data_IF_422321449296
#
_entry.id   IF_422321449296
#
_cell.length_a   1.000
_cell.length_b   1.000
_cell.length_c   1.000
_cell.angle_alpha   90.00
_cell.angle_beta   90.00
_cell.angle_gamma   90.00
#
_symmetry.space_group_name_H-M   'P 1'
#
loop_
_entity.id
_entity.type
_entity.pdbx_description
1 polymer ?
#
# COMPACT_ATOMS: atom_id res chain seq x y z
N UNK A 1 14.58 18.87 5.30
CA UNK A 1 13.39 18.02 4.61
C UNK A 1 14.71 17.61 3.00
N UNK A 2 15.77 17.31 3.13
CA UNK A 2 16.89 17.28 2.40
C UNK A 2 17.79 16.30 1.78
N UNK A 3 17.72 15.21 2.66
CA UNK A 3 18.34 14.16 2.26
C UNK A 3 17.61 12.43 2.08
N UNK A 4 16.51 12.86 2.51
CA UNK A 4 15.88 11.32 2.15
C UNK A 4 14.34 12.08 1.93
N UNK A 5 14.00 11.04 0.80
CA UNK A 5 12.50 10.77 0.48
C UNK A 5 11.76 10.12 0.87
N UNK A 6 10.80 10.09 2.17
CA UNK A 6 10.39 8.67 2.55
C UNK A 6 9.29 8.32 1.76
N UNK A 7 9.36 7.08 1.68
CA UNK A 7 8.40 6.20 1.01
C UNK A 7 7.66 5.01 1.53
N UNK A 8 6.41 5.26 2.08
CA UNK A 8 5.56 4.48 2.62
C UNK A 8 4.56 3.10 2.20
N UNK A 9 5.39 2.12 1.98
CA UNK A 9 4.52 0.81 1.68
C UNK A 9 3.16 0.43 2.83
N UNK A 10 2.12 0.30 2.37
CA UNK A 10 0.93 -0.01 3.39
C UNK A 10 0.05 -0.51 2.04
N UNK A 11 -0.94 -1.49 2.81
CA UNK A 11 -2.68 -1.64 2.62
C UNK A 11 -3.40 -1.70 3.55
N UNK A 12 -2.34 -1.70 4.77
CA UNK A 12 -3.46 -0.94 5.97
C UNK A 12 -4.24 0.53 6.38
N UNK A 13 -5.62 0.92 5.95
CA UNK A 13 -6.04 1.78 5.75
C UNK A 13 -5.50 2.34 7.64
N UNK A 14 -5.65 2.00 8.44
CA UNK A 14 -5.34 2.54 9.49
C UNK A 14 -3.85 2.56 9.81
N UNK A 15 -2.91 2.39 9.11
CA UNK A 15 -2.10 2.67 9.06
C UNK A 15 -1.16 3.97 8.04
N UNK A 16 -1.95 3.92 6.99
CA UNK A 16 -1.70 4.99 6.46
C UNK A 16 -3.02 6.28 6.47
N UNK A 17 -3.87 5.88 7.55
CA UNK A 17 -4.55 7.41 8.20
C UNK A 17 -3.79 8.07 9.30
N UNK A 18 -2.88 6.89 9.87
CA UNK A 18 -1.61 7.50 11.31
C UNK A 18 -0.95 8.27 11.03
N UNK A 19 0.20 7.65 9.46
CA UNK A 19 0.30 8.75 8.77
C UNK A 19 0.30 10.15 7.95
N UNK A 20 -1.14 10.15 8.08
CA UNK A 20 -1.92 11.11 6.85
C UNK A 20 -1.87 12.37 8.11
N UNK A 21 -2.21 11.72 9.35
CA UNK A 21 -2.47 12.83 10.74
C UNK A 21 -0.55 12.45 11.53
N UNK A 22 0.28 12.26 11.33
CA UNK A 22 1.60 12.75 11.41
C UNK A 22 2.15 13.30 10.93
N UNK A 23 1.99 13.14 9.63
CA UNK A 23 2.67 13.95 8.16
C UNK A 23 1.35 15.48 7.67
N UNK A 24 0.25 15.90 8.65
CA UNK A 24 -0.15 16.85 8.29
C UNK A 24 0.58 18.05 8.09
N UNK A 25 0.38 19.14 7.54
CA UNK A 25 1.42 19.80 7.18
C UNK A 25 2.34 20.05 6.52
N UNK A 26 2.50 18.31 6.09
CA UNK A 26 3.93 18.01 5.49
C UNK A 26 3.68 16.93 4.00
N UNK A 27 2.55 17.32 3.60
CA UNK A 27 2.42 15.90 2.57
C UNK A 27 3.21 16.69 0.93
N UNK A 28 4.30 17.34 0.95
CA UNK A 28 4.73 17.26 0.15
C UNK A 28 6.53 16.72 0.39
N UNK A 29 7.12 16.48 -0.68
CA UNK A 29 8.03 15.39 -0.72
C UNK A 29 8.25 14.00 0.35
N UNK A 30 7.18 13.54 0.46
CA UNK A 30 6.86 11.72 0.85
C UNK A 30 5.98 11.40 -0.78
N UNK A 31 5.90 9.78 -0.30
CA UNK A 31 5.00 8.67 -1.10
C UNK A 31 4.39 8.07 0.12
N UNK A 32 3.42 7.42 -1.16
CA UNK A 32 3.01 5.92 -0.29
C UNK A 32 3.51 5.16 -1.24
N UNK A 33 3.13 3.47 -0.90
CA UNK A 33 4.23 2.47 -2.05
C UNK A 33 2.39 1.54 -2.07
N UNK A 34 1.97 1.05 -3.09
CA UNK A 34 1.38 -0.11 -2.94
C UNK A 34 1.43 -1.06 -4.05
N UNK A 35 1.00 -2.62 -3.88
CA UNK A 35 0.86 -3.34 -4.97
C UNK A 35 0.20 -3.26 -5.89
N UNK A 36 0.34 -3.47 -6.69
CA UNK A 36 -0.54 -3.30 -8.11
C UNK A 36 -1.85 -4.80 -7.76
N UNK A 37 -3.10 -4.41 -8.00
CA UNK A 37 -4.30 -4.82 -7.86
C UNK A 37 -4.37 -5.21 -5.97
N UNK A 38 -3.99 -4.17 -5.25
CA UNK A 38 -4.04 -3.97 -3.83
C UNK A 38 -3.72 -2.13 -3.70
N UNK A 39 -5.19 -2.56 -2.99
CA UNK A 39 -5.28 -1.17 -1.95
C UNK A 39 -5.55 0.22 -2.69
N UNK A 40 -6.58 -0.02 -3.61
CA UNK A 40 -6.52 0.82 -4.75
C UNK A 40 -7.86 1.98 -4.59
N UNK A 41 -8.57 1.55 -4.12
CA UNK A 41 -9.91 2.08 -3.56
C UNK A 41 -8.91 3.48 -2.38
N UNK A 42 -8.63 2.52 -2.03
CA UNK A 42 -7.64 3.18 -0.64
C UNK A 42 -7.06 4.40 -1.22
N UNK A 43 -5.68 4.61 -1.75
CA UNK A 43 -4.79 5.27 -2.78
C UNK A 43 -5.48 6.01 -3.32
N UNK A 44 -6.93 5.76 -4.19
CA UNK A 44 -7.11 6.79 -5.30
C UNK A 44 -8.17 8.05 -4.01
N UNK A 45 -8.50 7.48 -2.92
CA UNK A 45 -9.13 8.48 -1.72
C UNK A 45 -8.38 9.61 -1.06
N UNK A 46 -6.98 8.77 -0.77
CA UNK A 46 -6.17 9.63 -0.35
C UNK A 46 -5.34 10.62 -2.00
N UNK A 47 -5.01 9.90 -2.86
CA UNK A 47 -4.68 11.41 -3.83
C UNK A 47 -5.45 12.02 -4.36
N UNK A 48 -7.06 11.94 -4.22
CA UNK A 48 -7.78 12.97 -3.88
C UNK A 48 -7.92 14.24 -3.08
N UNK A 49 -8.09 13.58 -1.78
CA UNK A 49 -7.92 14.26 -0.59
C UNK A 49 -7.44 14.90 0.16
N UNK A 50 -5.92 14.45 -0.09
CA UNK A 50 -4.96 14.59 0.83
C UNK A 50 -3.70 15.33 -0.45
N UNK A 51 -3.61 14.95 -1.57
CA UNK A 51 -2.74 15.16 -2.76
C UNK A 51 -1.12 14.50 -2.25
N UNK A 52 -1.44 13.41 -1.76
CA UNK A 52 0.21 12.66 -1.76
C UNK A 52 -0.06 11.72 -2.79
N UNK A 53 1.06 11.73 -3.14
CA UNK A 53 1.67 10.35 -4.65
C UNK A 53 1.51 9.17 -4.13
N UNK A 54 1.05 8.26 -4.46
CA UNK A 54 0.96 6.30 -4.31
C UNK A 54 2.04 5.76 -5.51
N UNK A 55 2.98 5.36 -5.23
CA UNK A 55 3.74 4.13 -6.37
C UNK A 55 3.32 3.12 -6.18
N UNK A 56 2.70 2.46 -7.16
CA UNK A 56 2.02 1.32 -7.87
C UNK A 56 3.64 0.47 -7.95
N UNK A 57 3.54 -0.98 -7.27
CA UNK A 57 4.94 -1.42 -7.25
C UNK A 57 4.06 -2.26 -7.66
N UNK A 58 4.57 -3.37 -9.29
CA UNK A 58 3.86 -4.34 -9.74
C UNK A 58 4.90 -5.49 -10.32
N UNK A 59 4.64 -7.06 -10.10
CA UNK A 59 5.79 -7.51 -10.17
C UNK A 59 5.71 -7.68 -11.92
N UNK A 60 6.81 -8.50 -12.34
CA UNK A 60 7.33 -8.03 -13.92
C UNK A 60 7.75 -9.62 -13.75
N UNK A 61 7.58 -10.38 -14.77
CA UNK A 61 8.49 -12.03 -15.20
C UNK A 61 7.63 -12.41 -16.05
N UNK A 62 8.48 -13.53 -16.37
CA UNK A 62 7.61 -14.85 -17.47
C UNK A 62 6.88 -15.95 -15.89
N UNK A 63 5.80 -16.07 -16.26
CA UNK A 63 5.01 -17.36 -15.12
C UNK A 63 5.72 -17.83 -14.20
N UNK A 64 6.78 -18.81 -14.92
CA UNK A 64 7.67 -19.99 -14.11
C UNK A 64 8.51 -18.57 -12.64
N UNK A 65 8.55 -17.63 -13.28
CA UNK A 65 9.49 -16.73 -12.27
C UNK A 65 8.40 -16.49 -11.24
N UNK A 66 7.30 -16.40 -11.70
CA UNK A 66 6.07 -15.57 -10.90
C UNK A 66 5.43 -16.27 -10.35
N UNK A 67 5.30 -17.62 -10.18
CA UNK A 67 4.48 -18.70 -9.65
C UNK A 67 4.93 -18.71 -8.15
N UNK A 68 6.45 -18.33 -7.62
CA UNK A 68 7.02 -18.78 -6.62
C UNK A 68 6.57 -17.65 -5.76
N UNK A 69 6.55 -16.11 -6.03
CA UNK A 69 6.37 -14.83 -6.28
C UNK A 69 4.52 -14.85 -5.81
N UNK A 70 3.85 -15.58 -6.29
CA UNK A 70 2.08 -15.66 -6.16
C UNK A 70 1.91 -16.54 -4.45
N UNK A 71 2.95 -17.47 -4.48
CA UNK A 71 2.92 -18.21 -3.41
C UNK A 71 3.06 -17.21 -1.70
N UNK A 72 3.68 -16.86 -2.22
CA UNK A 72 4.16 -15.53 -1.09
C UNK A 72 3.41 -14.25 -0.99
N UNK A 73 2.76 -14.04 -1.82
CA UNK A 73 1.85 -13.09 -1.70
C UNK A 73 0.35 -13.43 -1.56
N UNK A 74 0.14 -14.70 -1.46
CA UNK A 74 -0.80 -15.13 -1.12
C UNK A 74 -0.82 -15.53 0.61
N UNK A 75 0.35 -15.98 0.47
CA UNK A 75 0.67 -16.43 2.05
C UNK A 75 0.64 -14.79 3.17
N UNK A 76 1.12 -14.26 2.65
CA UNK A 76 0.79 -12.63 3.52
C UNK A 76 -0.19 -12.07 3.30
N UNK A 77 -0.75 -11.66 2.35
CA UNK A 77 -2.14 -11.26 2.41
C UNK A 77 -3.30 -11.81 2.40
N UNK A 78 -3.16 -13.39 2.60
CA UNK A 78 -4.28 -14.59 2.84
C UNK A 78 -4.09 -14.68 4.25
N UNK A 79 -3.25 -14.28 5.27
CA UNK A 79 -3.35 -14.38 6.52
C UNK A 79 -4.37 -13.94 7.48
N UNK A 80 -5.11 -14.73 8.32
CA UNK A 80 -5.81 -13.75 9.42
C UNK A 80 -5.89 -12.67 9.89
N UNK A 81 -4.21 -12.30 10.12
CA UNK A 81 -3.91 -10.96 10.78
C UNK A 81 -3.76 -9.87 9.50
N UNK A 82 -4.19 -10.41 8.44
CA UNK A 82 -4.13 -9.42 7.14
C UNK A 82 -4.96 -8.44 7.12
N UNK A 83 -5.28 -6.63 7.32
CA UNK A 83 -5.76 -6.31 6.73
C UNK A 83 -7.11 -6.09 5.72
N UNK A 84 -6.28 -6.27 4.58
CA UNK A 84 -6.75 -6.77 3.37
C UNK A 84 -7.70 -8.25 3.28
N UNK A 85 -7.35 -8.99 4.21
CA UNK A 85 -8.73 -10.46 4.63
C UNK A 85 -9.50 -9.55 5.70
N UNK A 86 -9.10 -9.12 6.74
CA UNK A 86 -10.07 -8.94 7.51
C UNK A 86 -11.23 -7.60 6.74
N UNK A 87 -10.92 -7.01 6.34
CA UNK A 87 -11.85 -6.09 5.29
C UNK A 87 -12.58 -6.59 4.74
N UNK A 88 -12.24 -8.26 3.43
CA UNK A 88 -13.14 -8.71 3.10
C UNK A 88 -14.17 -10.24 3.85
N UNK A 89 -13.86 -9.75 5.13
CA UNK A 89 -14.36 -10.92 6.14
C UNK A 89 -15.68 -10.29 6.22
N UNK A 90 -16.53 -11.39 5.88
CA UNK A 90 -17.84 -10.70 6.42
C UNK A 90 -19.01 -11.75 7.58
N UNK A 91 -18.05 -12.81 8.19
CA UNK A 91 -18.63 -13.62 9.40
C UNK A 91 -18.47 -13.25 10.59
#
# INVERSE_FOLDING_TARGET
RDVLFPQFGTHTSYTAATFLEVAKGANQGVEFQRLHGMGESLFDQIGTEENIQCRVSAAVGHRDALLAYLVLRLLVNGANSSFVNAIVDTT
#
